data_IF_352558447402
#
_entry.id   IF_352558447402
#
_cell.length_a   1.000
_cell.length_b   1.000
_cell.length_c   1.000
_cell.angle_alpha   90.00
_cell.angle_beta   90.00
_cell.angle_gamma   90.00
#
_symmetry.space_group_name_H-M   'P 1'
#
loop_
_entity.id
_entity.type
_entity.pdbx_description
1 polymer ?
#
# COMPACT_ATOMS: atom_id res chain seq x y z
N UNK A 1 1.12 -20.15 7.42
CA UNK A 1 1.34 -18.69 6.93
C UNK A 1 2.15 -18.81 5.56
N UNK A 2 2.15 -17.74 4.39
CA UNK A 2 2.59 -17.61 3.57
C UNK A 2 4.52 -17.02 3.95
N UNK A 3 5.18 -17.40 3.66
CA UNK A 3 6.55 -16.49 3.72
C UNK A 3 6.14 -14.76 3.05
N UNK A 4 6.60 -13.94 3.97
CA UNK A 4 6.48 -12.65 3.91
C UNK A 4 8.28 -12.35 2.49
N UNK A 5 8.02 -12.21 1.33
CA UNK A 5 9.41 -11.59 0.62
C UNK A 5 9.30 -10.86 -0.14
N UNK A 6 8.47 -9.97 -0.13
CA UNK A 6 8.24 -8.66 -0.25
C UNK A 6 7.26 -7.47 0.37
N UNK A 7 7.56 -6.59 -0.43
CA UNK A 7 6.83 -5.55 0.33
C UNK A 7 5.41 -5.38 0.42
N UNK A 8 4.95 -5.99 -0.85
CA UNK A 8 3.21 -5.92 -1.21
C UNK A 8 3.00 -7.20 -0.07
N UNK A 9 3.71 -8.08 0.12
CA UNK A 9 3.32 -9.21 1.25
C UNK A 9 2.56 -8.28 2.28
N UNK A 10 3.47 -7.53 2.80
CA UNK A 10 3.48 -7.05 4.13
C UNK A 10 2.33 -5.92 4.10
N UNK A 11 1.88 -5.15 2.64
CA UNK A 11 1.05 -4.39 2.47
C UNK A 11 -0.68 -5.15 2.81
N UNK A 12 -0.60 -6.41 1.85
CA UNK A 12 -1.86 -7.68 2.28
C UNK A 12 -2.02 -7.76 3.41
N UNK A 13 -1.15 -8.45 4.20
CA UNK A 13 -1.18 -8.50 5.56
C UNK A 13 -1.52 -7.25 6.61
N UNK A 14 -1.19 -6.15 6.36
CA UNK A 14 -1.90 -4.46 7.05
C UNK A 14 -2.96 -4.41 6.37
N UNK A 15 -3.99 -4.74 5.40
CA UNK A 15 -4.70 -4.41 4.69
C UNK A 15 -5.88 -5.50 5.62
N UNK A 16 -5.73 -6.32 6.10
CA UNK A 16 -6.38 -8.12 6.77
C UNK A 16 -5.73 -7.58 8.16
N UNK A 17 -5.67 -6.74 8.53
CA UNK A 17 -5.35 -7.08 10.08
C UNK A 17 -5.42 -5.65 11.10
N UNK A 18 -5.18 -4.67 9.81
CA UNK A 18 -5.12 -3.31 10.74
C UNK A 18 -6.66 -2.57 10.47
N UNK A 19 -7.03 -1.80 11.67
CA UNK A 19 -8.47 -1.08 11.48
C UNK A 19 -8.22 0.17 9.47
N UNK A 20 -9.48 -0.17 9.20
CA UNK A 20 -9.68 0.37 7.51
C UNK A 20 -8.87 1.59 7.58
N UNK A 21 -9.55 2.34 9.09
CA UNK A 21 -9.27 3.54 8.79
C UNK A 21 -7.97 4.41 8.96
N UNK A 22 -6.92 3.04 9.70
CA UNK A 22 -5.40 3.73 9.69
C UNK A 22 -4.79 2.85 8.74
N UNK A 23 -5.27 1.77 8.20
CA UNK A 23 -5.15 1.50 6.60
C UNK A 23 -5.13 2.19 5.42
N UNK A 24 -6.15 2.63 5.48
CA UNK A 24 -6.10 4.02 4.33
C UNK A 24 -5.65 4.55 4.50
N UNK A 25 -5.77 5.92 5.55
CA UNK A 25 -4.39 6.83 6.13
C UNK A 25 -3.60 6.73 5.40
N UNK A 26 -2.62 5.53 5.99
CA UNK A 26 -1.28 5.26 5.66
C UNK A 26 -1.24 5.22 3.83
N UNK A 27 -2.07 4.44 3.30
CA UNK A 27 -2.24 3.48 1.97
C UNK A 27 -2.33 5.10 0.50
N UNK A 28 -2.88 6.31 1.60
CA UNK A 28 -3.99 7.14 0.42
C UNK A 28 -2.63 7.91 -0.32
N UNK A 29 -2.89 8.55 -1.81
CA UNK A 29 -2.45 9.59 -1.98
C UNK A 29 -3.19 10.98 -2.51
N UNK A 30 -2.60 11.95 -2.21
CA UNK A 30 -3.23 13.27 -2.61
C UNK A 30 -4.52 13.07 -3.54
N UNK A 31 -5.43 13.63 -3.59
CA UNK A 31 -6.72 13.70 -4.61
C UNK A 31 -6.90 12.33 -5.17
N UNK A 32 -6.61 12.56 -6.66
CA UNK A 32 -6.56 11.55 -7.50
C UNK A 32 -5.71 10.63 -7.07
N UNK A 33 -4.66 10.79 -6.79
CA UNK A 33 -3.35 10.41 -6.48
C UNK A 33 -2.39 9.69 -7.79
N UNK A 34 -2.66 10.81 -8.66
CA UNK A 34 -1.90 10.81 -9.41
C UNK A 34 -0.08 10.49 -9.71
N UNK A 35 0.54 11.84 -8.29
CA UNK A 35 1.47 11.28 -8.20
C UNK A 35 2.19 10.46 -7.54
N UNK A 36 1.36 9.60 -6.56
CA UNK A 36 1.63 8.25 -5.55
C UNK A 36 1.73 7.29 -6.93
N UNK A 37 0.97 7.19 -7.85
CA UNK A 37 1.13 6.25 -9.25
C UNK A 37 2.34 6.59 -10.21
N UNK A 38 2.59 7.89 -10.57
CA UNK A 38 3.70 8.39 -11.15
C UNK A 38 5.12 7.74 -10.68
N UNK A 39 5.44 7.89 -9.25
CA UNK A 39 6.17 7.30 -8.29
C UNK A 39 6.71 5.82 -8.68
N UNK A 40 5.23 5.30 -8.37
CA UNK A 40 5.60 3.90 -8.58
C UNK A 40 6.18 3.15 -10.10
N UNK A 41 5.11 3.95 -11.04
CA UNK A 41 5.48 3.53 -12.36
C UNK A 41 7.19 4.28 -12.77
N UNK A 42 7.71 5.03 -12.07
CA UNK A 42 8.64 5.15 -12.58
C UNK A 42 9.75 4.42 -12.46
N UNK A 43 9.62 3.11 -11.87
CA UNK A 43 10.58 2.55 -11.02
C UNK A 43 10.24 1.21 -11.62
N UNK A 44 9.07 0.88 -12.69
CA UNK A 44 8.68 -0.53 -13.44
C UNK A 44 10.32 -0.35 -14.79
#
# INVERSE_FOLDING_TARGET
MSSILTIADLKDLARRRVPKMFFDYADSGGWTESTYRANEEDFQ
#
